data_IF_844449178203
#
_entry.id   IF_844449178203
#
_cell.length_a   1.000
_cell.length_b   1.000
_cell.length_c   1.000
_cell.angle_alpha   90.00
_cell.angle_beta   90.00
_cell.angle_gamma   90.00
#
_symmetry.space_group_name_H-M   'P 1'
#
loop_
_entity.id
_entity.type
_entity.pdbx_description
1 polymer ?
#
# COMPACT_ATOMS: atom_id res chain seq x y z
N UNK A 1 -4.35 -12.70 -17.87
CA UNK A 1 -4.12 -11.35 -16.92
C UNK A 1 -3.16 -11.95 -15.78
N UNK A 2 -1.75 -11.95 -16.15
CA UNK A 2 -0.79 -12.78 -14.97
C UNK A 2 -1.41 -12.04 -13.99
N UNK A 3 -0.76 -12.56 -12.37
CA UNK A 3 -1.38 -11.61 -11.60
C UNK A 3 0.34 -11.35 -11.33
N UNK A 4 -0.43 -10.12 -10.74
CA UNK A 4 0.86 -9.56 -10.52
C UNK A 4 1.73 -9.17 -8.85
N UNK A 5 0.98 -10.16 -8.19
CA UNK A 5 0.72 -10.00 -6.48
C UNK A 5 1.62 -11.19 -6.51
N UNK A 6 3.10 -11.57 -5.69
CA UNK A 6 3.50 -12.43 -5.21
C UNK A 6 3.44 -13.01 -4.25
N UNK A 7 3.13 -14.44 -3.62
CA UNK A 7 3.02 -15.04 -2.33
C UNK A 7 3.50 -14.14 -0.88
N UNK A 8 4.13 -13.90 -0.85
CA UNK A 8 4.73 -12.67 -0.05
C UNK A 8 4.00 -11.72 0.15
N UNK A 9 3.72 -11.13 -0.90
CA UNK A 9 2.64 -9.80 -0.78
C UNK A 9 1.43 -10.24 -0.23
N UNK A 10 0.82 -11.32 -0.58
CA UNK A 10 -0.54 -11.79 0.34
C UNK A 10 -0.15 -12.13 1.63
N UNK A 11 1.17 -12.84 2.15
CA UNK A 11 1.46 -12.88 3.31
C UNK A 11 1.47 -11.51 4.41
N UNK A 12 2.24 -10.58 3.89
CA UNK A 12 1.81 -9.08 4.11
C UNK A 12 0.68 -9.00 4.40
N UNK A 13 -0.15 -8.92 3.68
CA UNK A 13 -1.61 -8.93 3.42
C UNK A 13 -2.59 -9.74 5.02
N UNK A 14 -2.37 -10.60 4.89
CA UNK A 14 -2.43 -11.64 5.76
C UNK A 14 -2.08 -10.83 7.36
N UNK A 15 -0.79 -10.71 7.66
CA UNK A 15 -0.46 -10.44 8.67
C UNK A 15 -0.78 -9.03 9.51
N UNK A 16 -0.73 -7.81 8.23
CA UNK A 16 -1.88 -6.64 8.66
C UNK A 16 -3.19 -6.82 8.80
N UNK A 17 -3.62 -7.64 8.29
CA UNK A 17 -5.30 -7.95 8.92
C UNK A 17 -5.46 -9.18 9.91
N UNK A 18 -4.56 -9.45 10.40
CA UNK A 18 -4.47 -10.09 11.74
C UNK A 18 -4.13 -8.97 13.16
N UNK A 19 -4.19 -8.14 12.75
CA UNK A 19 -4.36 -6.86 13.91
C UNK A 19 -5.87 -7.11 14.52
N UNK A 20 -5.87 -6.90 15.88
CA UNK A 20 -7.04 -6.16 16.15
C UNK A 20 -8.11 -5.36 15.96
N UNK A 21 -7.64 -4.24 15.08
CA UNK A 21 -8.20 -3.02 14.19
C UNK A 21 -7.37 -2.20 13.67
N UNK A 22 -6.96 -2.86 12.40
CA UNK A 22 -6.48 -2.32 11.52
C UNK A 22 -6.85 -1.55 10.79
N UNK A 23 -6.20 -0.33 10.64
CA UNK A 23 -6.52 1.22 9.82
C UNK A 23 -6.16 0.66 8.56
N UNK A 24 -7.24 0.68 8.00
CA UNK A 24 -7.74 -0.19 6.43
C UNK A 24 -7.72 1.30 5.31
N UNK A 25 -7.59 2.41 5.96
CA UNK A 25 -7.37 3.58 5.29
C UNK A 25 -5.65 3.89 4.82
N UNK A 26 -5.38 3.88 3.36
CA UNK A 26 -4.27 4.13 2.65
C UNK A 26 -4.12 5.62 2.78
N UNK A 27 -4.35 6.44 4.09
CA UNK A 27 -4.34 7.98 4.50
C UNK A 27 -2.69 8.58 4.00
N UNK A 28 -2.12 7.46 5.07
CA UNK A 28 -0.63 8.21 4.69
C UNK A 28 0.30 7.70 3.71
N UNK A 29 0.06 6.63 3.20
CA UNK A 29 0.56 5.84 1.99
C UNK A 29 0.11 6.61 0.75
N UNK A 30 -1.22 7.25 0.45
CA UNK A 30 -1.83 7.86 -0.32
C UNK A 30 -0.98 8.95 -0.36
N UNK A 31 -1.22 9.89 0.51
CA UNK A 31 -0.29 10.87 0.97
C UNK A 31 0.84 10.87 0.20
N UNK A 32 1.75 9.95 0.80
CA UNK A 32 3.46 9.33 0.55
C UNK A 32 3.37 9.48 -1.25
N UNK A 33 2.80 8.48 -1.49
CA UNK A 33 2.41 8.45 -3.18
C UNK A 33 2.53 9.56 -3.91
N UNK A 34 1.49 10.38 -3.28
CA UNK A 34 0.99 11.77 -4.01
C UNK A 34 2.45 12.35 -4.01
N UNK A 35 2.98 12.79 -2.96
CA UNK A 35 4.42 13.64 -2.56
C UNK A 35 5.21 13.29 -3.51
N UNK A 36 5.52 11.97 -3.57
CA UNK A 36 6.77 11.03 -4.33
C UNK A 36 5.96 11.43 -6.09
N UNK A 37 5.19 10.78 -6.48
CA UNK A 37 4.62 11.72 -7.91
C UNK A 37 4.30 12.93 -7.83
N UNK A 38 3.95 13.75 -7.45
CA UNK A 38 3.98 15.51 -7.28
C UNK A 38 5.46 15.84 -7.42
N UNK A 39 6.32 15.21 -7.07
CA UNK A 39 8.22 15.37 -7.17
C UNK A 39 8.62 15.31 -8.27
N UNK A 40 8.28 13.88 -8.83
CA UNK A 40 8.62 13.19 -10.45
C UNK A 40 7.77 14.11 -11.10
N UNK A 41 6.74 14.58 -11.19
CA UNK A 41 5.80 15.22 -11.95
C UNK A 41 6.35 16.82 -12.41
N UNK A 42 7.31 17.16 -10.84
CA UNK A 42 7.75 18.27 -11.01
C UNK A 42 6.83 19.60 -10.84
N UNK A 43 5.96 19.29 -10.21
CA UNK A 43 4.82 20.18 -9.56
C UNK A 43 4.72 20.33 -7.51
#
# INVERSE_FOLDING_TARGET
MENNISRSDLDAVIRFLKQDAPILTHSKQVRAFEREWSKWLGV
#
